data_IF_253874368843
#
_entry.id   IF_253874368843
#
_cell.length_a   1.000
_cell.length_b   1.000
_cell.length_c   1.000
_cell.angle_alpha   90.00
_cell.angle_beta   90.00
_cell.angle_gamma   90.00
#
_symmetry.space_group_name_H-M   'P 1'
#
loop_
_entity.id
_entity.type
_entity.pdbx_description
1 polymer ?
#
# COMPACT_ATOMS: atom_id res chain seq x y z
N UNK A 1 -23.75 15.95 -16.25
CA UNK A 1 -23.96 14.38 -15.77
C UNK A 1 -23.36 14.67 -14.12
N UNK A 2 -24.05 13.63 -13.94
CA UNK A 2 -23.89 13.56 -12.38
C UNK A 2 -22.64 12.11 -11.81
N UNK A 3 -22.66 12.02 -11.45
CA UNK A 3 -21.52 10.93 -10.94
C UNK A 3 -21.03 11.00 -9.18
N UNK A 4 -21.40 9.98 -8.96
CA UNK A 4 -21.16 9.21 -7.37
C UNK A 4 -19.78 8.47 -7.22
N UNK A 5 -18.51 9.55 -6.42
CA UNK A 5 -17.83 9.54 -6.31
C UNK A 5 -17.17 9.49 -4.53
N UNK A 6 -16.93 8.16 -4.23
CA UNK A 6 -16.39 8.22 -2.41
C UNK A 6 -17.78 8.30 -1.36
N UNK A 7 -19.20 8.19 -2.45
CA UNK A 7 -20.66 8.79 -1.43
C UNK A 7 -20.69 10.20 -2.02
N UNK A 8 -19.45 10.84 -2.22
CA UNK A 8 -19.85 12.87 -3.29
C UNK A 8 -20.90 12.58 -4.34
N UNK A 9 -21.93 13.41 -4.24
CA UNK A 9 -22.50 13.66 -5.99
C UNK A 9 -21.58 14.72 -6.56
N UNK A 10 -21.00 14.55 -7.57
CA UNK A 10 -19.98 15.59 -8.44
C UNK A 10 -20.53 15.99 -9.95
N UNK A 11 -21.05 16.73 -10.41
CA UNK A 11 -21.15 17.35 -11.66
C UNK A 11 -19.98 17.54 -12.61
N UNK A 12 -20.27 16.61 -13.54
CA UNK A 12 -19.47 16.65 -14.49
C UNK A 12 -20.00 17.14 -15.96
N UNK A 13 -19.42 18.38 -16.36
CA UNK A 13 -19.56 18.41 -17.59
C UNK A 13 -19.10 18.08 -19.08
N UNK A 14 -19.73 17.68 -20.21
CA UNK A 14 -18.58 17.28 -21.29
C UNK A 14 -18.40 18.71 -22.28
N UNK A 15 -17.67 18.91 -22.69
CA UNK A 15 -17.50 19.93 -23.85
C UNK A 15 -18.48 19.92 -24.77
N UNK A 16 -19.23 21.23 -25.03
CA UNK A 16 -20.34 21.99 -25.88
C UNK A 16 -20.14 20.97 -27.45
N UNK A 17 -18.90 21.03 -27.87
CA UNK A 17 -18.62 20.50 -29.04
C UNK A 17 -17.93 18.95 -29.57
N UNK A 18 -17.53 18.63 -28.05
CA UNK A 18 -17.57 16.90 -28.08
C UNK A 18 -18.41 15.78 -29.00
N UNK A 19 -17.91 15.31 -30.08
CA UNK A 19 -18.55 14.30 -30.64
C UNK A 19 -18.56 13.48 -30.08
N UNK A 20 -19.17 12.17 -30.42
CA UNK A 20 -19.52 10.97 -30.03
C UNK A 20 -18.54 10.01 -29.51
N UNK A 21 -17.30 10.06 -30.26
CA UNK A 21 -16.45 9.19 -29.91
C UNK A 21 -15.39 10.12 -28.86
N UNK A 22 -15.63 11.72 -29.07
CA UNK A 22 -14.40 12.10 -27.52
C UNK A 22 -15.11 11.81 -26.18
N UNK A 23 -16.39 11.97 -26.31
CA UNK A 23 -17.40 12.35 -25.22
C UNK A 23 -17.14 10.66 -24.54
N UNK A 24 -16.97 9.54 -25.25
CA UNK A 24 -16.70 8.00 -25.01
C UNK A 24 -15.44 7.99 -24.32
N UNK A 25 -14.40 8.70 -25.21
CA UNK A 25 -12.85 8.78 -24.51
C UNK A 25 -12.96 9.31 -23.14
N UNK A 26 -13.49 10.58 -22.62
CA UNK A 26 -13.28 11.01 -21.98
C UNK A 26 -14.19 10.37 -20.92
N UNK A 27 -15.22 9.50 -20.64
CA UNK A 27 -16.16 8.81 -20.15
C UNK A 27 -15.01 7.65 -19.65
N UNK A 28 -14.30 7.29 -20.86
CA UNK A 28 -13.35 5.99 -20.29
C UNK A 28 -12.38 6.42 -19.75
N UNK A 29 -11.82 7.24 -19.47
CA UNK A 29 -10.37 8.15 -19.15
C UNK A 29 -10.53 8.01 -18.23
N UNK A 30 -11.90 8.99 -17.19
CA UNK A 30 -12.69 9.39 -16.12
C UNK A 30 -12.97 7.88 -15.14
N UNK A 31 -13.58 6.73 -16.19
CA UNK A 31 -13.55 5.77 -15.22
C UNK A 31 -12.55 4.70 -15.17
N UNK A 32 -11.48 4.57 -15.97
CA UNK A 32 -10.16 3.73 -15.62
C UNK A 32 -9.64 4.68 -14.67
N UNK A 33 -9.08 5.84 -14.50
CA UNK A 33 -9.01 6.61 -13.51
C UNK A 33 -9.52 6.62 -12.14
N UNK A 34 -11.26 6.30 -12.00
CA UNK A 34 -11.29 6.22 -10.80
C UNK A 34 -11.51 4.64 -10.03
N UNK A 35 -11.53 3.42 -11.11
CA UNK A 35 -10.97 2.33 -11.19
C UNK A 35 -9.52 1.86 -10.43
N UNK A 36 -8.78 2.53 -10.86
CA UNK A 36 -7.07 2.52 -10.70
C UNK A 36 -7.28 3.03 -9.27
N UNK A 37 -7.63 3.97 -9.29
CA UNK A 37 -7.53 4.54 -7.44
C UNK A 37 -8.45 3.68 -6.48
N UNK A 38 -9.44 3.47 -6.64
CA UNK A 38 -10.15 2.05 -5.82
C UNK A 38 -9.17 0.79 -5.78
N UNK A 39 -8.44 0.37 -7.25
CA UNK A 39 -7.64 -0.72 -6.71
C UNK A 39 -6.40 -0.28 -5.74
N UNK A 40 -6.21 0.85 -5.85
CA UNK A 40 -4.56 1.41 -5.30
C UNK A 40 -5.36 1.26 -3.59
N UNK A 41 -6.32 1.62 -3.83
CA UNK A 41 -6.70 1.76 -1.97
C UNK A 41 -7.06 0.65 -1.62
N UNK A 42 -7.64 -0.15 -2.21
CA UNK A 42 -7.84 -1.65 -1.60
C UNK A 42 -6.30 -2.03 -1.30
N UNK A 43 -5.27 -2.14 -2.44
CA UNK A 43 -4.15 -1.91 -2.07
C UNK A 43 -3.53 -1.82 -1.22
N UNK A 44 -3.11 -0.75 -0.49
CA UNK A 44 -3.26 0.10 0.57
C UNK A 44 -3.34 -0.71 1.92
N UNK A 45 -5.15 -0.51 1.97
CA UNK A 45 -5.43 -1.47 3.03
C UNK A 45 -5.38 -2.49 3.42
N UNK A 46 -4.94 -3.60 2.26
CA UNK A 46 -4.37 -4.67 2.45
C UNK A 46 -3.12 -4.74 3.21
N UNK A 47 -2.25 -3.49 2.78
CA UNK A 47 -0.89 -3.60 2.55
C UNK A 47 -0.73 -3.32 4.85
N UNK A 48 -1.71 -3.05 4.70
CA UNK A 48 -1.50 -1.92 7.03
C UNK A 48 -1.76 -3.72 7.82
N UNK A 49 -2.40 -4.96 6.97
CA UNK A 49 -2.61 -6.16 7.79
C UNK A 49 -1.29 -6.93 7.77
N UNK A 50 0.11 -6.21 7.48
CA UNK A 50 1.01 -6.82 7.57
C UNK A 50 1.85 -6.50 8.47
N UNK A 51 2.09 -7.28 9.60
CA UNK A 51 2.73 -6.50 11.01
C UNK A 51 4.06 -5.85 10.64
N UNK A 52 4.20 -4.52 10.86
CA UNK A 52 5.47 -3.71 11.02
C UNK A 52 6.47 -4.92 11.29
N UNK A 53 7.88 -5.33 10.82
CA UNK A 53 8.52 -6.07 10.36
C UNK A 53 9.94 -5.10 11.37
N UNK A 54 10.43 -5.70 12.23
CA UNK A 54 12.00 -4.81 12.33
C UNK A 54 13.28 -5.06 11.54
N UNK A 55 13.74 -3.97 11.03
CA UNK A 55 15.06 -3.89 10.20
C UNK A 55 15.92 -4.94 10.89
N UNK A 56 15.73 -5.94 9.64
CA UNK A 56 16.66 -6.59 10.20
C UNK A 56 18.66 -6.47 9.18
N UNK A 57 18.59 -5.31 9.02
CA UNK A 57 20.07 -4.89 9.32
C UNK A 57 20.93 -4.65 10.29
N UNK A 58 19.47 -3.67 11.06
CA UNK A 58 19.82 -3.37 12.56
C UNK A 58 20.00 -4.05 13.36
N UNK A 59 19.07 -5.53 13.70
CA UNK A 59 19.26 -6.43 13.94
C UNK A 59 20.33 -7.20 13.51
N UNK A 60 21.02 -7.57 12.65
CA UNK A 60 22.13 -8.10 12.23
C UNK A 60 23.48 -7.52 12.90
N UNK A 61 23.34 -6.19 12.48
CA UNK A 61 24.67 -5.38 13.56
C UNK A 61 24.61 -5.49 14.98
N UNK A 62 23.20 -5.64 15.57
CA UNK A 62 23.07 -5.74 16.82
C UNK A 62 23.77 -7.80 17.44
N UNK A 63 23.67 -8.11 16.76
CA UNK A 63 24.07 -10.05 16.74
C UNK A 63 25.96 -9.40 16.58
N UNK A 64 26.04 -9.31 15.19
CA UNK A 64 27.34 -9.21 15.32
C UNK A 64 28.14 -8.43 16.40
N UNK A 65 27.96 -7.65 16.99
CA UNK A 65 28.33 -6.96 18.13
C UNK A 65 28.17 -7.61 19.33
N UNK A 66 27.56 -9.12 19.27
CA UNK A 66 27.84 -9.97 20.19
C UNK A 66 28.31 -11.20 20.07
N UNK A 67 29.24 -10.96 18.90
CA UNK A 67 29.60 -12.37 18.18
C UNK A 67 28.97 -13.13 17.26
N UNK A 68 27.57 -13.18 16.89
CA UNK A 68 26.92 -14.10 16.43
C UNK A 68 26.59 -13.95 14.67
N UNK A 69 26.60 -15.12 14.46
CA UNK A 69 26.49 -15.00 12.67
C UNK A 69 25.29 -15.33 12.00
N UNK A 70 24.28 -15.42 12.88
CA UNK A 70 23.32 -15.81 12.52
C UNK A 70 21.92 -15.01 13.21
N UNK A 71 21.20 -14.34 13.01
CA UNK A 71 20.06 -13.40 13.05
C UNK A 71 18.27 -14.01 12.84
N UNK A 72 17.23 -13.95 13.49
CA UNK A 72 16.01 -13.52 12.87
C UNK A 72 15.93 -12.94 12.15
N UNK A 73 15.14 -13.96 10.32
CA UNK A 73 14.78 -12.21 9.64
C UNK A 73 13.79 -12.05 9.90
N UNK A 74 12.65 -12.76 10.34
CA UNK A 74 11.61 -12.13 10.49
C UNK A 74 11.02 -12.11 11.75
N UNK A 75 11.08 -10.83 12.31
CA UNK A 75 10.53 -10.04 13.33
C UNK A 75 9.95 -9.08 13.36
N UNK A 76 8.58 -9.28 14.30
CA UNK A 76 7.59 -8.06 14.38
C UNK A 76 8.47 -6.86 15.09
N UNK A 77 8.44 -5.85 14.97
CA UNK A 77 8.51 -4.72 15.45
C UNK A 77 7.95 -4.80 17.02
N UNK A 78 9.20 -4.50 17.79
CA UNK A 78 8.87 -4.16 19.08
C UNK A 78 9.17 -5.77 20.06
N UNK A 79 9.38 -7.08 19.47
CA UNK A 79 9.92 -8.27 19.37
C UNK A 79 11.04 -8.66 19.34
N UNK A 80 11.58 -7.73 18.98
CA UNK A 80 13.53 -7.94 18.86
C UNK A 80 13.97 -8.53 20.19
N UNK A 81 13.52 -8.20 21.39
CA UNK A 81 14.23 -8.88 22.59
C UNK A 81 13.94 -10.50 22.77
N UNK A 82 12.69 -10.77 22.46
CA UNK A 82 12.10 -11.97 22.39
C UNK A 82 12.81 -13.07 21.55
N UNK A 83 12.78 -12.23 20.19
CA UNK A 83 13.45 -13.05 19.11
C UNK A 83 14.74 -13.73 19.10
N UNK A 84 15.35 -12.26 19.79
CA UNK A 84 17.05 -12.59 20.44
C UNK A 84 17.38 -13.63 21.33
N UNK A 85 16.48 -13.65 22.49
CA UNK A 85 16.19 -14.35 23.29
C UNK A 85 16.12 -15.83 23.06
N UNK A 86 15.03 -16.35 22.00
CA UNK A 86 15.68 -17.28 21.49
C UNK A 86 16.80 -17.64 20.24
N UNK A 87 17.42 -16.81 20.11
CA UNK A 87 18.42 -17.22 18.89
C UNK A 87 19.70 -17.79 19.98
N UNK A 88 19.36 -17.87 21.25
CA UNK A 88 20.35 -17.78 22.04
C UNK A 88 20.75 -19.70 22.62
N UNK A 89 19.48 -20.22 22.23
CA UNK A 89 19.43 -22.21 22.33
C UNK A 89 19.52 -22.17 20.48
#
# INVERSE_FOLDING_TARGET
MTLTVDGDEVSVSLPADADEAEAAAIASAVGAHLHDRRVAAAAAAAADDEPDRADAWTLAGRMKSMGRSRWPKDVRKGEEWKASARSFY
#
